data_IF_154456621174
#
_entry.id   IF_154456621174
#
_cell.length_a   1.000
_cell.length_b   1.000
_cell.length_c   1.000
_cell.angle_alpha   90.00
_cell.angle_beta   90.00
_cell.angle_gamma   90.00
#
_symmetry.space_group_name_H-M   'P 1'
#
loop_
_entity.id
_entity.type
_entity.pdbx_description
1 polymer ?
#
# COMPACT_ATOMS: atom_id res chain seq x y z
N UNK A 1 -2.37 -20.81 -20.13
CA UNK A 1 -2.32 -20.48 -18.81
C UNK A 1 -3.41 -19.10 -18.17
N UNK A 2 -2.50 -18.19 -18.88
CA UNK A 2 -3.54 -17.00 -18.58
C UNK A 2 -3.51 -16.08 -19.81
N UNK A 3 -4.33 -15.18 -20.00
CA UNK A 3 -4.36 -13.96 -20.81
C UNK A 3 -4.54 -12.87 -20.30
N UNK A 4 -4.66 -11.66 -21.43
CA UNK A 4 -4.94 -10.41 -20.86
C UNK A 4 -5.20 -9.61 -22.05
N UNK A 5 -6.05 -8.63 -21.12
CA UNK A 5 -7.02 -7.34 -22.57
C UNK A 5 -6.75 -6.12 -22.00
N UNK A 6 -6.01 -4.85 -22.20
CA UNK A 6 -6.17 -4.15 -22.55
C UNK A 6 -7.37 -3.27 -23.18
N UNK A 7 -8.59 -2.73 -22.01
CA UNK A 7 -9.50 -2.24 -22.95
C UNK A 7 -9.36 -1.15 -23.45
N UNK A 8 -10.29 -1.47 -24.86
CA UNK A 8 -9.65 0.00 -25.88
C UNK A 8 -8.19 -0.14 -26.64
N UNK A 9 -7.47 -0.71 -25.99
CA UNK A 9 -5.84 -0.77 -26.33
C UNK A 9 -5.32 -2.11 -26.69
N UNK A 10 -5.93 -3.07 -26.35
CA UNK A 10 -5.79 -3.91 -27.13
C UNK A 10 -6.38 -5.49 -27.44
N UNK A 11 -5.84 -5.80 -28.70
CA UNK A 11 -6.68 -7.48 -28.42
C UNK A 11 -6.24 -8.45 -27.29
N UNK A 12 -6.98 -9.66 -27.27
CA UNK A 12 -6.28 -10.71 -26.03
C UNK A 12 -4.88 -11.35 -26.41
N UNK A 13 -4.48 -11.32 -25.76
CA UNK A 13 -2.80 -10.99 -25.54
C UNK A 13 -2.66 -13.09 -24.50
N UNK A 14 -1.97 -13.62 -25.24
CA UNK A 14 -1.30 -14.55 -24.18
C UNK A 14 -0.46 -14.07 -23.95
N UNK A 15 0.04 -15.77 -22.72
CA UNK A 15 1.57 -16.03 -22.39
C UNK A 15 3.42 -15.64 -22.81
N UNK A 16 2.76 -15.70 -24.84
CA UNK A 16 4.05 -15.78 -25.02
C UNK A 16 4.13 -14.02 -25.36
N UNK A 17 3.47 -13.38 -25.42
CA UNK A 17 3.51 -11.84 -25.08
C UNK A 17 4.29 -11.25 -23.88
N UNK A 18 4.55 -12.14 -22.75
CA UNK A 18 5.50 -11.82 -21.97
C UNK A 18 6.65 -12.44 -21.56
N UNK A 19 7.74 -11.78 -20.93
CA UNK A 19 8.61 -12.66 -21.01
C UNK A 19 8.76 -13.16 -19.83
N UNK A 20 8.82 -14.46 -19.37
CA UNK A 20 9.06 -15.11 -18.34
C UNK A 20 10.61 -15.21 -17.64
N UNK A 21 10.06 -14.49 -16.64
CA UNK A 21 11.52 -13.90 -15.53
C UNK A 21 11.97 -15.37 -14.91
N UNK A 22 10.94 -16.43 -14.27
CA UNK A 22 11.40 -17.44 -13.53
C UNK A 22 9.86 -18.81 -13.68
N UNK A 23 9.81 -19.59 -13.27
CA UNK A 23 8.59 -20.28 -13.25
C UNK A 23 7.23 -20.30 -13.06
N UNK A 24 7.23 -19.15 -12.24
CA UNK A 24 6.08 -18.86 -11.70
C UNK A 24 6.00 -17.56 -11.87
N UNK A 25 6.64 -16.57 -12.87
CA UNK A 25 6.72 -14.93 -12.58
C UNK A 25 6.72 -14.68 -13.82
N UNK A 26 5.85 -13.90 -14.54
CA UNK A 26 6.20 -12.80 -15.93
C UNK A 26 5.75 -11.75 -16.20
N UNK A 27 6.15 -11.18 -16.90
CA UNK A 27 6.54 -9.22 -16.61
C UNK A 27 6.45 -9.12 -18.18
N UNK A 28 5.28 -8.35 -18.65
CA UNK A 28 5.05 -7.40 -19.84
C UNK A 28 5.36 -6.03 -19.53
N UNK A 29 6.36 -5.81 -20.39
CA UNK A 29 6.76 -4.50 -20.65
C UNK A 29 5.88 -3.75 -21.16
N UNK A 30 5.44 -2.70 -20.47
CA UNK A 30 4.23 -1.85 -20.97
C UNK A 30 5.10 -0.74 -22.07
N UNK A 31 6.24 -0.44 -21.76
CA UNK A 31 7.07 0.60 -22.31
C UNK A 31 7.15 0.26 -23.66
N UNK A 32 7.67 -1.12 -24.05
CA UNK A 32 8.14 -1.70 -24.95
C UNK A 32 6.18 -1.73 -25.63
N UNK A 33 5.30 -2.51 -24.93
CA UNK A 33 3.79 -2.63 -25.52
C UNK A 33 2.89 -1.39 -25.79
N UNK A 34 3.13 -0.42 -24.99
CA UNK A 34 2.16 0.58 -25.60
C UNK A 34 3.02 2.29 -25.40
N UNK A 35 4.69 2.14 -25.61
CA UNK A 35 4.89 3.34 -25.68
C UNK A 35 4.42 4.25 -24.69
N UNK A 36 5.15 5.14 -25.40
CA UNK A 36 4.41 6.58 -25.04
C UNK A 36 3.11 6.96 -24.24
N UNK A 37 2.13 6.19 -24.38
CA UNK A 37 0.43 5.88 -24.39
C UNK A 37 0.30 4.94 -23.18
N UNK A 38 1.31 4.93 -21.91
CA UNK A 38 1.07 3.82 -20.91
C UNK A 38 0.36 4.72 -19.95
N UNK A 39 0.16 5.88 -20.18
CA UNK A 39 -0.65 6.81 -19.06
C UNK A 39 -2.44 6.95 -19.45
N UNK A 40 -2.53 6.37 -20.08
CA UNK A 40 -3.90 6.09 -21.32
C UNK A 40 -4.36 4.51 -20.88
N UNK A 41 -3.81 3.57 -20.13
CA UNK A 41 -3.95 2.63 -19.14
C UNK A 41 -4.51 2.63 -18.14
N UNK A 42 -5.51 2.41 -18.15
CA UNK A 42 -6.12 2.95 -16.55
C UNK A 42 -6.86 1.52 -16.32
N UNK A 43 -7.11 0.48 -16.62
CA UNK A 43 -7.77 -0.68 -16.72
C UNK A 43 -7.08 -1.83 -17.22
N UNK A 44 -7.25 -2.88 -16.96
CA UNK A 44 -6.34 -4.49 -17.50
C UNK A 44 -7.34 -5.74 -17.58
N UNK A 45 -7.90 -5.91 -18.42
CA UNK A 45 -8.42 -7.66 -17.66
C UNK A 45 -7.63 -8.58 -17.92
N UNK A 46 -7.80 -9.69 -16.82
CA UNK A 46 -6.88 -10.41 -16.97
C UNK A 46 -8.19 -11.72 -16.71
N UNK A 47 -7.85 -13.14 -17.42
CA UNK A 47 -8.26 -14.12 -17.57
C UNK A 47 -7.90 -15.32 -17.72
N UNK A 48 -7.77 -16.73 -16.64
CA UNK A 48 -7.21 -17.75 -17.12
C UNK A 48 -8.01 -18.63 -18.28
N UNK A 49 -7.02 -19.11 -19.16
CA UNK A 49 -7.24 -19.83 -20.26
C UNK A 49 -7.58 -21.24 -20.18
N UNK A 50 -7.14 -21.74 -19.16
CA UNK A 50 -7.51 -23.45 -18.58
C UNK A 50 -7.31 -23.45 -17.62
N UNK A 51 -8.40 -24.24 -16.59
CA UNK A 51 -8.54 -24.57 -15.42
C UNK A 51 -7.48 -25.23 -14.86
N UNK A 52 -6.29 -25.91 -15.79
CA UNK A 52 -5.53 -26.93 -15.18
C UNK A 52 -4.51 -26.07 -14.58
N UNK A 53 -4.09 -24.67 -15.47
CA UNK A 53 -2.52 -23.94 -15.20
C UNK A 53 -2.45 -23.19 -13.52
N UNK A 54 -3.37 -23.92 -12.80
CA UNK A 54 -2.96 -23.12 -11.27
C UNK A 54 -3.38 -24.37 -10.05
N UNK A 55 -2.67 -24.54 -9.49
CA UNK A 55 -3.12 -25.25 -8.20
C UNK A 55 -4.06 -24.72 -7.53
N UNK A 56 -4.66 -25.82 -7.07
CA UNK A 56 -6.22 -25.22 -6.25
C UNK A 56 -6.41 -24.30 -5.24
N UNK A 57 -5.00 -23.84 -4.51
CA UNK A 57 -4.69 -23.49 -3.55
C UNK A 57 -3.97 -22.20 -3.97
N UNK A 58 -4.17 -22.16 -4.82
CA UNK A 58 -3.13 -20.94 -5.79
C UNK A 58 -4.36 -19.46 -6.65
N UNK A 59 -3.26 -18.24 -6.67
CA UNK A 59 -3.96 -17.31 -7.27
C UNK A 59 -2.66 -16.99 -8.21
N UNK A 60 -3.46 -16.40 -9.11
CA UNK A 60 -2.59 -15.29 -10.40
C UNK A 60 -2.51 -13.84 -9.52
N UNK A 61 -1.47 -13.38 -8.97
CA UNK A 61 -1.55 -12.04 -8.66
C UNK A 61 -1.02 -11.21 -9.44
N UNK A 62 -1.78 -9.91 -9.90
CA UNK A 62 -1.17 -8.90 -11.16
C UNK A 62 -0.97 -7.46 -10.27
N UNK A 63 1.00 -7.76 -10.09
CA UNK A 63 1.44 -6.23 -9.70
C UNK A 63 1.83 -5.23 -10.71
N UNK A 64 1.60 -3.96 -10.52
CA UNK A 64 2.57 -3.16 -11.80
C UNK A 64 3.59 -2.67 -10.93
N UNK A 65 4.46 -2.01 -11.70
CA UNK A 65 5.24 -1.00 -11.33
C UNK A 65 5.70 0.35 -12.25
N UNK A 66 5.82 1.35 -11.47
CA UNK A 66 6.26 2.57 -12.81
C UNK A 66 7.51 2.59 -12.22
N UNK A 67 8.51 3.47 -12.96
CA UNK A 67 9.62 3.73 -12.80
C UNK A 67 10.08 4.27 -11.85
N UNK A 68 10.98 4.15 -11.17
CA UNK A 68 11.20 4.22 -9.60
C UNK A 68 10.86 4.13 -8.31
N UNK A 69 9.37 2.86 -8.66
CA UNK A 69 8.36 2.84 -7.64
C UNK A 69 8.23 1.43 -7.23
N UNK A 70 7.98 1.05 -6.32
CA UNK A 70 7.80 -0.38 -5.84
C UNK A 70 6.70 -0.96 -6.56
N UNK A 71 6.95 -1.91 -6.31
CA UNK A 71 5.60 -2.91 -7.03
C UNK A 71 4.01 -2.89 -6.23
N UNK A 72 2.91 -2.27 -7.18
CA UNK A 72 1.56 -1.92 -6.09
C UNK A 72 0.78 -3.52 -6.76
N UNK A 73 0.49 -4.00 -5.72
CA UNK A 73 -1.13 -5.30 -5.92
C UNK A 73 -2.41 -4.33 -6.66
N UNK A 74 -2.77 -5.15 -7.95
CA UNK A 74 -4.23 -4.74 -8.42
C UNK A 74 -5.13 -5.35 -7.93
N UNK A 75 -4.61 -6.89 -7.81
CA UNK A 75 -5.59 -7.95 -7.72
C UNK A 75 -4.84 -9.29 -8.16
N UNK A 76 -6.19 -10.09 -8.20
CA UNK A 76 -6.06 -11.50 -8.46
C UNK A 76 -6.64 -12.64 -8.70
N UNK A 77 -6.68 -13.17 -9.76
CA UNK A 77 -7.49 -14.11 -10.37
C UNK A 77 -7.46 -15.92 -9.71
N UNK A 78 -8.33 -16.88 -9.54
CA UNK A 78 -8.40 -17.91 -8.82
C UNK A 78 -9.11 -18.87 -10.14
N UNK A 79 -8.76 -20.47 -9.66
CA UNK A 79 -9.89 -21.10 -10.10
C UNK A 79 -11.42 -20.94 -10.49
N UNK A 80 -11.97 -20.87 -8.93
CA UNK A 80 -13.22 -20.33 -8.44
C UNK A 80 -13.63 -18.77 -8.99
N UNK A 81 -12.35 -17.99 -9.69
CA UNK A 81 -13.01 -16.63 -10.26
C UNK A 81 -12.25 -16.40 -11.43
N UNK A 82 -11.91 -17.28 -12.60
CA UNK A 82 -11.02 -17.28 -13.92
C UNK A 82 -10.91 -15.99 -14.29
N UNK A 83 -11.20 -15.30 -14.25
CA UNK A 83 -11.53 -13.41 -14.75
C UNK A 83 -11.61 -12.67 -13.83
N UNK A 84 -10.95 -10.80 -13.89
CA UNK A 84 -11.17 -9.89 -13.26
C UNK A 84 -10.63 -8.32 -14.16
N UNK A 85 -11.63 -7.79 -14.01
CA UNK A 85 -10.99 -6.28 -14.80
C UNK A 85 -10.75 -5.82 -13.49
N UNK A 86 -8.97 -5.28 -13.57
CA UNK A 86 -8.91 -4.75 -12.39
C UNK A 86 -8.13 -3.22 -12.66
N UNK A 87 -8.55 -2.13 -12.12
CA UNK A 87 -8.05 -0.73 -12.18
C UNK A 87 -6.34 -0.73 -11.86
N UNK A 88 -6.01 -0.11 -12.87
CA UNK A 88 -4.50 0.00 -12.80
C UNK A 88 -4.87 1.50 -11.69
N UNK A 89 -3.83 1.22 -11.43
CA UNK A 89 -4.00 3.03 -10.60
C UNK A 89 -2.53 3.72 -11.24
N UNK A 90 -3.68 4.75 -12.48
CA UNK A 90 -2.76 5.50 -13.12
C UNK A 90 -1.51 6.86 -11.95
N UNK A 91 -0.30 6.36 -12.89
CA UNK A 91 0.83 7.15 -12.13
C UNK A 91 0.55 8.76 -11.14
N UNK A 92 -0.60 9.02 -11.21
CA UNK A 92 -0.71 10.37 -10.68
C UNK A 92 -0.42 9.87 -8.74
N UNK A 93 0.18 10.87 -8.45
CA UNK A 93 1.17 10.99 -7.27
C UNK A 93 0.01 10.24 -5.94
N UNK A 94 -1.33 10.75 -6.09
CA UNK A 94 -2.09 10.60 -5.17
C UNK A 94 -2.96 9.09 -5.28
N UNK A 95 -2.41 8.47 -5.81
CA UNK A 95 -2.86 6.72 -6.01
C UNK A 95 -1.93 5.90 -4.90
N UNK A 96 -0.96 6.39 -4.90
CA UNK A 96 0.38 5.62 -3.69
C UNK A 96 -0.30 5.91 -2.37
N UNK A 97 -1.24 7.04 -2.04
CA UNK A 97 -1.85 7.58 -0.88
C UNK A 97 -2.55 6.74 -0.61
N UNK A 98 -3.82 6.11 -1.10
CA UNK A 98 -4.78 5.19 -0.78
C UNK A 98 -4.36 4.29 -0.46
N UNK A 99 -3.38 3.51 -0.76
CA UNK A 99 -2.78 2.57 -0.45
C UNK A 99 -1.89 2.01 0.56
N UNK A 100 -1.17 3.54 1.25
CA UNK A 100 -0.09 3.68 2.42
C UNK A 100 -1.44 3.89 3.48
N UNK A 101 -2.93 4.50 3.16
CA UNK A 101 -3.68 5.35 4.07
C UNK A 101 -4.51 4.13 4.94
N UNK A 102 -4.53 2.35 4.90
CA UNK A 102 -5.19 2.04 6.31
C UNK A 102 -3.87 2.10 7.51
N UNK A 103 -4.66 2.89 8.45
CA UNK A 103 -4.17 3.24 9.47
C UNK A 103 -3.84 1.90 10.46
N UNK A 104 -3.23 1.34 11.24
CA UNK A 104 -2.85 0.31 12.03
C UNK A 104 -4.47 0.38 12.73
N UNK A 105 -5.17 0.28 13.29
CA UNK A 105 -6.36 0.33 14.43
C UNK A 105 -6.31 1.08 15.18
N UNK A 106 -6.17 2.31 15.71
CA UNK A 106 -6.22 2.92 16.22
C UNK A 106 -7.16 2.70 17.70
N UNK A 107 -6.36 2.18 18.86
CA UNK A 107 -7.45 1.57 20.02
C UNK A 107 -8.42 2.92 20.43
N UNK A 108 -9.97 2.59 20.58
CA UNK A 108 -10.69 3.98 20.73
C UNK A 108 -10.01 4.29 21.98
N UNK A 109 -10.00 5.57 22.32
CA UNK A 109 -9.64 6.39 23.25
C UNK A 109 -10.84 6.68 24.15
N UNK A 110 -11.07 6.25 25.68
CA UNK A 110 -12.15 6.10 26.63
C UNK A 110 -12.61 7.73 26.65
N UNK A 111 -13.75 8.10 26.59
CA UNK A 111 -14.35 9.02 26.62
C UNK A 111 -14.41 10.49 27.72
N UNK A 112 -13.89 11.58 27.81
CA UNK A 112 -13.56 12.42 28.59
C UNK A 112 -14.79 13.43 28.86
N UNK A 113 -15.39 12.60 30.15
CA UNK A 113 -16.03 13.44 31.19
C UNK A 113 -15.48 14.61 32.19
N UNK A 114 -16.14 15.53 31.93
CA UNK A 114 -15.64 16.93 32.65
C UNK A 114 -16.44 16.55 33.88
N UNK A 115 -15.92 17.17 35.24
CA UNK A 115 -16.28 17.78 36.48
C UNK A 115 -16.56 17.74 38.02
N UNK A 116 -16.29 18.15 39.05
CA UNK A 116 -16.31 19.76 39.04
C UNK A 116 -15.32 19.58 40.34
N UNK A 117 -14.83 20.82 40.24
CA UNK A 117 -14.54 21.67 41.83
C UNK A 117 -13.81 20.88 43.27
N UNK A 118 -13.75 22.72 43.37
CA UNK A 118 -13.18 22.81 45.10
C UNK A 118 -11.86 22.09 45.34
N UNK A 119 -11.23 22.87 46.55
CA UNK A 119 -10.90 24.70 46.54
C UNK A 119 -9.78 24.82 47.49
N UNK A 120 -8.95 26.24 47.00
CA UNK A 120 -7.83 26.73 47.60
C UNK A 120 -8.08 27.05 48.58
N UNK A 121 -7.02 27.25 49.70
CA UNK A 121 -6.50 28.57 50.57
C UNK A 121 -5.41 28.45 50.70
N UNK A 122 -4.49 29.45 50.44
CA UNK A 122 -3.58 30.45 51.38
C UNK A 122 -1.70 29.58 52.09
N UNK A 123 -0.88 30.33 51.28
CA UNK A 123 0.13 30.48 52.00
C UNK A 123 0.21 31.16 53.62
N UNK A 124 1.21 30.76 53.99
CA UNK A 124 2.02 32.09 54.25
C UNK A 124 3.28 31.21 54.23
N UNK A 125 4.82 32.36 53.91
CA UNK A 125 6.34 32.78 53.92
C UNK A 125 7.05 32.03 55.48
N UNK A 126 8.09 31.55 54.97
CA UNK A 126 9.08 32.09 56.14
C UNK A 126 10.45 31.95 55.57
N UNK A 127 11.05 33.25 55.58
CA UNK A 127 12.72 33.51 55.74
C UNK A 127 13.91 32.33 54.56
N UNK A 128 14.44 33.13 54.15
CA UNK A 128 16.21 32.81 54.21
C UNK A 128 17.01 33.87 54.45
N UNK A 129 17.92 33.11 54.96
CA UNK A 129 19.06 32.19 54.93
C UNK A 129 19.90 32.06 56.39
N UNK A 130 21.30 32.54 56.69
CA UNK A 130 22.36 32.73 55.76
C UNK A 130 23.24 32.03 56.36
N UNK A 131 25.20 32.39 55.87
CA UNK A 131 26.12 31.99 56.28
C UNK A 131 26.33 30.77 56.17
N UNK A 132 27.79 29.93 56.19
CA UNK A 132 29.05 30.68 55.37
C UNK A 132 30.55 29.66 56.16
N UNK A 133 31.15 29.49 54.59
CA UNK A 133 32.69 28.88 54.88
C UNK A 133 32.42 27.40 54.95
N UNK A 134 33.52 26.51 54.87
CA UNK A 134 34.95 26.98 54.29
C UNK A 134 35.86 25.17 54.38
N UNK A 135 36.70 25.22 53.37
CA UNK A 135 37.37 24.28 52.98
C UNK A 135 37.05 23.29 51.78
N UNK A 136 37.69 22.67 51.88
CA UNK A 136 38.89 22.52 50.99
C UNK A 136 39.13 20.56 51.59
N UNK A 137 40.53 20.23 50.50
CA UNK A 137 40.89 18.69 50.17
C UNK A 137 40.25 18.16 49.95
N UNK A 138 40.71 16.83 48.70
CA UNK A 138 41.65 16.39 48.51
C UNK A 138 41.66 16.00 46.74
#
# INVERSE_FOLDING_TARGET
MFGVVFPNRSFPMDISTFSQIDTFHWVLDMNTFVGEAYDQVRELCIFLLNSFSLPADKALAVYIQSPGSPFLFCGAVTLSRPSAVLSLPGQSPEAAVRCASRPPATPPSPPRSASLSRTSPRFPRLMSPPRRGSSGWR
#
